data_IF_705997675822
#
_entry.id   IF_705997675822
#
_cell.length_a   1.000
_cell.length_b   1.000
_cell.length_c   1.000
_cell.angle_alpha   90.00
_cell.angle_beta   90.00
_cell.angle_gamma   90.00
#
_symmetry.space_group_name_H-M   'P 1'
#
loop_
_entity.id
_entity.type
_entity.pdbx_description
1 polymer ?
#
# COMPACT_ATOMS: atom_id res chain seq x y z
N UNK A 1 -5.37 6.64 -25.40
CA UNK A 1 -4.31 7.32 -25.07
C UNK A 1 -3.33 6.14 -24.38
N UNK A 2 -2.32 5.68 -24.30
CA UNK A 2 -2.04 4.08 -23.73
C UNK A 2 -1.15 4.26 -22.95
N UNK A 3 -1.75 4.29 -21.18
CA UNK A 3 -0.83 4.23 -20.20
C UNK A 3 0.45 2.77 -20.26
N UNK A 4 1.64 3.36 -19.80
CA UNK A 4 2.75 2.74 -19.69
C UNK A 4 2.90 2.67 -18.48
N UNK A 5 2.54 1.88 -17.33
CA UNK A 5 3.03 1.97 -16.22
C UNK A 5 3.86 2.20 -15.38
N UNK A 6 5.09 1.23 -16.25
CA UNK A 6 6.84 2.00 -15.84
C UNK A 6 7.39 3.15 -16.15
N UNK A 7 6.81 3.49 -17.69
CA UNK A 7 6.86 4.82 -17.93
C UNK A 7 6.69 6.29 -16.66
N UNK A 8 4.80 5.75 -16.20
CA UNK A 8 4.89 6.17 -14.99
C UNK A 8 6.07 6.21 -13.85
N UNK A 9 7.23 4.98 -13.23
CA UNK A 9 8.26 5.01 -12.78
C UNK A 9 9.33 6.42 -13.39
N UNK A 10 9.19 6.35 -14.30
CA UNK A 10 10.32 7.47 -14.76
C UNK A 10 9.61 8.37 -15.11
N UNK A 11 8.28 9.19 -15.09
CA UNK A 11 7.82 10.56 -14.75
C UNK A 11 7.07 10.73 -13.22
N UNK A 12 6.89 9.24 -12.40
CA UNK A 12 7.07 10.32 -10.74
C UNK A 12 8.59 10.14 -10.61
N UNK A 13 9.66 9.43 -11.07
CA UNK A 13 10.98 10.01 -10.93
C UNK A 13 11.13 11.49 -11.19
N UNK A 14 10.28 11.66 -12.55
CA UNK A 14 10.40 13.42 -12.43
C UNK A 14 9.36 14.36 -11.70
N UNK A 15 8.37 13.42 -11.34
CA UNK A 15 7.54 14.46 -9.97
C UNK A 15 8.45 14.16 -8.86
N UNK A 16 9.09 13.32 -8.26
CA UNK A 16 10.13 13.03 -7.33
C UNK A 16 11.28 14.03 -7.40
N UNK A 17 11.74 14.51 -8.82
CA UNK A 17 12.88 14.98 -8.93
C UNK A 17 12.09 16.97 -9.05
N UNK A 18 11.21 16.79 -9.21
CA UNK A 18 10.67 17.94 -9.64
C UNK A 18 10.19 18.82 -8.53
N UNK A 19 9.73 17.75 -7.00
CA UNK A 19 9.21 18.74 -6.32
C UNK A 19 10.50 19.59 -5.94
N UNK A 20 11.86 19.50 -5.93
CA UNK A 20 13.23 20.41 -5.28
C UNK A 20 13.20 22.00 -6.40
N UNK A 21 12.61 22.05 -7.31
CA UNK A 21 12.88 23.65 -8.09
C UNK A 21 12.18 24.52 -7.51
N UNK A 22 12.78 25.30 -6.39
CA UNK A 22 12.94 26.36 -5.97
C UNK A 22 13.65 27.13 -4.91
N UNK A 23 15.06 27.01 -5.59
CA UNK A 23 16.02 27.74 -4.97
C UNK A 23 17.13 28.21 -5.48
N UNK A 24 17.78 29.29 -5.25
CA UNK A 24 18.96 29.90 -6.08
C UNK A 24 20.01 29.15 -6.56
N UNK A 25 20.78 29.49 -7.56
CA UNK A 25 21.75 29.08 -8.31
C UNK A 25 23.09 29.36 -7.47
N UNK A 26 23.90 29.07 -6.41
CA UNK A 26 25.25 28.59 -6.26
C UNK A 26 25.75 27.39 -6.47
N UNK A 27 26.50 26.78 -6.98
CA UNK A 27 27.61 25.98 -7.53
C UNK A 27 27.07 24.57 -7.31
N UNK A 28 25.19 24.37 -7.50
CA UNK A 28 24.40 23.20 -7.75
C UNK A 28 24.13 22.62 -8.88
N UNK A 29 24.88 22.42 -9.77
CA UNK A 29 24.36 21.44 -11.72
C UNK A 29 25.73 20.65 -12.26
N UNK A 30 26.15 19.55 -11.58
CA UNK A 30 26.32 18.69 -12.70
C UNK A 30 25.78 17.50 -12.24
N UNK A 31 25.27 16.96 -11.49
CA UNK A 31 24.85 15.59 -11.05
C UNK A 31 23.01 15.50 -11.56
N UNK A 32 22.67 16.57 -11.80
CA UNK A 32 21.02 15.71 -12.58
C UNK A 32 20.96 16.43 -13.62
N UNK A 33 22.35 17.03 -14.47
CA UNK A 33 22.68 17.00 -15.59
C UNK A 33 22.65 15.67 -16.02
N UNK A 34 24.08 15.07 -15.20
CA UNK A 34 24.46 13.24 -15.47
C UNK A 34 23.28 12.49 -15.38
N UNK A 35 22.62 12.87 -13.94
CA UNK A 35 21.06 11.88 -14.49
C UNK A 35 20.35 11.78 -15.27
N UNK A 36 20.05 13.42 -15.95
CA UNK A 36 19.34 13.56 -17.20
C UNK A 36 19.88 12.97 -18.20
N UNK A 37 21.33 12.68 -18.31
CA UNK A 37 22.14 12.39 -19.39
C UNK A 37 22.01 10.75 -19.42
N UNK A 38 21.89 10.27 -17.99
CA UNK A 38 22.21 8.50 -17.82
C UNK A 38 20.60 7.97 -18.46
N UNK A 39 19.35 8.96 -18.20
CA UNK A 39 17.94 8.46 -18.30
C UNK A 39 18.34 7.77 -19.99
N UNK A 40 18.50 8.33 -20.81
CA UNK A 40 18.60 7.73 -22.20
C UNK A 40 19.09 6.06 -22.38
N UNK A 41 19.92 5.74 -21.36
CA UNK A 41 20.57 4.29 -21.14
C UNK A 41 19.82 3.64 -20.67
N UNK A 42 18.71 4.00 -19.83
CA UNK A 42 17.89 3.19 -18.96
C UNK A 42 16.24 3.15 -20.00
N UNK A 43 16.27 4.53 -20.63
CA UNK A 43 15.26 4.29 -21.97
C UNK A 43 15.21 3.24 -23.26
N UNK A 44 16.08 3.31 -23.27
CA UNK A 44 16.65 2.49 -24.32
C UNK A 44 16.66 0.81 -23.82
N UNK A 45 16.70 0.71 -22.86
CA UNK A 45 16.56 -0.84 -22.15
C UNK A 45 14.90 -1.19 -21.69
N UNK A 46 14.15 -0.43 -20.94
CA UNK A 46 12.84 -0.15 -20.86
C UNK A 46 11.69 -1.48 -21.27
N UNK A 47 11.75 -1.29 -22.53
CA UNK A 47 10.54 -1.88 -23.35
C UNK A 47 10.68 -3.63 -22.91
N UNK A 48 12.20 -3.98 -23.18
CA UNK A 48 12.85 -5.38 -22.66
C UNK A 48 12.48 -5.52 -21.21
N UNK A 49 12.93 -4.77 -20.10
CA UNK A 49 12.46 -4.58 -18.93
C UNK A 49 10.85 -4.84 -18.33
N UNK A 50 10.26 -4.08 -19.18
CA UNK A 50 8.83 -4.29 -19.20
C UNK A 50 8.26 -5.77 -19.32
N UNK A 51 8.87 -6.30 -20.10
CA UNK A 51 8.23 -7.30 -20.91
C UNK A 51 8.57 -8.59 -19.65
N UNK A 52 9.93 -8.15 -19.17
CA UNK A 52 11.01 -9.48 -18.84
C UNK A 52 9.87 -9.40 -17.23
N UNK A 53 9.50 -8.17 -16.84
CA UNK A 53 9.02 -8.18 -15.67
C UNK A 53 7.36 -8.66 -15.39
N UNK A 54 6.42 -8.40 -16.48
CA UNK A 54 5.53 -8.40 -17.16
C UNK A 54 5.32 -10.18 -17.18
N UNK A 55 6.45 -10.76 -17.07
CA UNK A 55 6.86 -12.21 -17.35
C UNK A 55 7.33 -12.70 -15.80
N UNK A 56 7.01 -12.04 -15.26
CA UNK A 56 7.70 -12.58 -13.81
C UNK A 56 9.30 -13.34 -13.93
N UNK A 57 10.33 -12.48 -14.87
CA UNK A 57 11.41 -12.89 -14.95
C UNK A 57 12.05 -11.79 -14.07
N UNK A 58 11.55 -11.91 -12.49
CA UNK A 58 12.57 -10.28 -12.18
C UNK A 58 13.60 -10.50 -11.59
N UNK A 59 14.07 -10.96 -11.66
CA UNK A 59 15.46 -11.57 -11.26
C UNK A 59 16.40 -11.15 -12.37
N UNK A 60 16.17 -11.78 -13.80
CA UNK A 60 16.91 -11.34 -15.35
C UNK A 60 16.40 -9.51 -15.29
N UNK A 61 15.18 -9.43 -14.81
CA UNK A 61 15.45 -8.04 -15.63
C UNK A 61 16.43 -6.68 -14.49
N UNK A 62 16.03 -7.38 -13.19
CA UNK A 62 17.58 -6.42 -12.44
C UNK A 62 18.73 -6.79 -12.82
N UNK A 63 19.49 -7.80 -13.06
CA UNK A 63 20.46 -8.21 -13.51
C UNK A 63 21.01 -7.22 -15.14
N UNK A 64 19.40 -7.14 -15.91
CA UNK A 64 19.94 -6.43 -16.92
C UNK A 64 19.48 -4.99 -16.95
N UNK A 65 19.02 -4.68 -15.93
CA UNK A 65 19.73 -2.94 -15.59
C UNK A 65 20.28 -2.63 -14.93
N UNK A 66 20.75 -3.27 -13.82
CA UNK A 66 22.59 -3.61 -13.13
C UNK A 66 23.28 -3.48 -14.43
N UNK A 67 23.20 -4.23 -15.60
CA UNK A 67 24.21 -4.39 -16.73
C UNK A 67 24.13 -2.94 -17.69
N UNK A 68 23.14 -1.51 -17.44
CA UNK A 68 23.38 -0.91 -18.46
C UNK A 68 24.16 0.25 -17.89
N UNK A 69 24.87 0.31 -16.80
CA UNK A 69 25.73 1.01 -15.62
C UNK A 69 26.53 -0.05 -15.00
N UNK A 70 28.00 -1.15 -15.46
CA UNK A 70 28.49 -1.82 -14.86
C UNK A 70 29.22 -1.18 -13.84
N UNK A 71 28.58 -1.88 -12.36
CA UNK A 71 29.51 -1.14 -11.04
C UNK A 71 30.84 -1.16 -11.68
N UNK A 72 32.24 -1.33 -12.37
CA UNK A 72 33.46 -0.30 -12.37
C UNK A 72 33.81 1.05 -12.64
N UNK A 73 32.58 1.52 -13.62
CA UNK A 73 32.88 2.69 -14.76
C UNK A 73 31.03 3.68 -14.10
N UNK A 74 30.48 3.28 -13.70
CA UNK A 74 29.28 3.77 -13.20
C UNK A 74 29.24 5.02 -12.22
N UNK A 75 28.35 5.98 -12.19
CA UNK A 75 28.94 7.29 -11.56
C UNK A 75 27.90 6.91 -10.61
N UNK A 76 28.34 8.16 -9.81
CA UNK A 76 26.85 8.59 -8.76
C UNK A 76 25.68 9.03 -8.91
N UNK A 77 25.78 9.67 -10.57
CA UNK A 77 24.07 9.50 -10.89
C UNK A 77 24.02 8.56 -11.40
N UNK A 78 24.20 7.93 -12.09
CA UNK A 78 24.16 6.34 -12.37
C UNK A 78 23.50 5.34 -11.91
N UNK A 79 24.31 5.53 -10.11
CA UNK A 79 24.17 4.42 -9.33
C UNK A 79 22.46 4.69 -8.34
N UNK A 80 22.82 6.19 -8.39
CA UNK A 80 21.45 7.03 -8.05
C UNK A 80 19.75 6.98 -8.96
N UNK A 81 20.32 6.78 -9.94
CA UNK A 81 19.15 6.56 -11.17
C UNK A 81 18.85 5.14 -11.00
N UNK A 82 19.68 4.12 -11.01
CA UNK A 82 19.32 2.48 -10.70
C UNK A 82 18.60 1.96 -9.63
N UNK A 83 19.40 2.95 -8.47
CA UNK A 83 19.00 2.98 -7.24
C UNK A 83 16.88 3.27 -6.85
N UNK A 84 16.66 4.09 -7.61
CA UNK A 84 15.27 4.83 -7.43
C UNK A 84 14.42 3.94 -8.72
N UNK A 85 15.01 3.04 -9.61
CA UNK A 85 14.29 2.09 -10.41
C UNK A 85 14.18 0.94 -9.29
N UNK A 86 15.10 0.83 -8.57
CA UNK A 86 15.10 -0.93 -7.80
C UNK A 86 14.77 -0.89 -6.71
N UNK A 87 14.55 0.03 -6.06
CA UNK A 87 13.72 0.13 -4.39
C UNK A 87 12.33 -0.70 -4.71
N UNK A 88 11.75 -1.15 -5.22
CA UNK A 88 10.22 -1.67 -5.72
C UNK A 88 10.53 -2.98 -6.82
N UNK A 89 11.92 -3.23 -6.40
CA UNK A 89 11.81 -4.41 -7.39
C UNK A 89 13.09 -5.37 -6.22
N UNK A 90 14.25 -4.77 -6.03
CA UNK A 90 15.27 -5.38 -5.14
C UNK A 90 15.47 -4.09 -4.45
N UNK A 91 14.76 -4.03 -3.12
CA UNK A 91 15.69 -3.21 -1.66
C UNK A 91 17.10 -3.54 -1.71
N UNK A 92 17.46 -4.35 -1.77
CA UNK A 92 18.74 -4.38 -1.35
C UNK A 92 19.66 -4.17 -2.36
N UNK A 93 19.44 -4.28 -3.62
CA UNK A 93 20.37 -3.58 -4.52
C UNK A 93 20.18 -2.11 -4.29
N UNK A 94 19.32 -1.84 -4.27
CA UNK A 94 18.52 -0.18 -4.09
C UNK A 94 19.30 0.32 -2.71
N UNK A 95 19.46 -0.11 -1.98
CA UNK A 95 20.10 0.66 -0.84
C UNK A 95 21.69 0.37 -1.04
N UNK A 96 22.27 -0.52 -1.71
CA UNK A 96 23.46 -0.18 -2.01
C UNK A 96 24.38 0.60 -2.80
N UNK A 97 23.12 0.72 -3.76
CA UNK A 97 23.59 1.46 -5.15
C UNK A 97 23.24 3.51 -4.45
N UNK A 98 22.39 3.50 -3.68
CA UNK A 98 21.88 4.76 -3.06
C UNK A 98 23.04 4.97 -2.00
N UNK A 99 23.45 4.37 -1.10
CA UNK A 99 24.93 4.30 -0.46
C UNK A 99 25.84 4.96 -1.42
N UNK A 100 26.28 3.85 -2.59
CA UNK A 100 27.24 4.41 -3.19
C UNK A 100 26.83 5.71 -4.41
N UNK A 101 26.03 6.13 -4.58
CA UNK A 101 25.44 7.40 -4.97
C UNK A 101 25.91 9.10 -3.90
N UNK A 102 25.66 8.42 -2.39
CA UNK A 102 25.52 9.38 -1.89
C UNK A 102 27.37 9.41 -1.56
N UNK A 103 27.79 8.47 -1.12
CA UNK A 103 29.40 8.35 -0.91
C UNK A 103 30.09 9.34 -2.27
N UNK A 104 29.79 9.36 -3.15
CA UNK A 104 30.59 9.25 -4.06
C UNK A 104 30.15 10.52 -4.72
N UNK A 105 28.81 11.19 -4.51
CA UNK A 105 28.48 12.96 -4.35
C UNK A 105 28.12 13.88 -2.99
N UNK A 106 28.93 13.72 -2.17
CA UNK A 106 29.27 13.93 -0.93
C UNK A 106 28.40 15.41 -0.46
N UNK A 107 27.36 15.53 0.30
CA UNK A 107 26.77 17.35 -0.05
C UNK A 107 25.82 17.65 -1.57
N UNK A 108 25.64 16.82 -2.24
CA UNK A 108 24.70 16.99 -3.02
C UNK A 108 22.93 16.46 -2.33
N UNK A 109 22.43 17.23 -2.56
CA UNK A 109 20.99 16.98 -1.80
C UNK A 109 20.36 15.84 -2.41
N UNK A 110 20.02 15.54 -3.46
CA UNK A 110 19.33 14.69 -4.10
C UNK A 110 20.01 13.26 -3.51
N UNK A 111 21.36 13.07 -3.95
CA UNK A 111 21.53 11.62 -2.82
C UNK A 111 21.45 11.74 -1.10
N UNK A 112 21.55 13.06 -0.75
CA UNK A 112 21.32 12.71 0.56
C UNK A 112 19.91 12.33 1.07
N UNK A 113 18.63 13.30 -0.34
CA UNK A 113 17.27 12.80 0.48
C UNK A 113 17.34 11.25 0.24
N UNK A 114 17.76 11.00 -1.05
CA UNK A 114 17.57 8.97 -1.49
C UNK A 114 18.03 8.39 -0.41
N UNK A 115 19.57 8.84 0.15
CA UNK A 115 19.69 7.82 1.21
C UNK A 115 19.65 8.26 2.67
N UNK A 116 18.77 8.88 2.67
CA UNK A 116 17.67 9.68 4.03
C UNK A 116 16.87 8.75 3.92
N UNK A 117 15.57 8.13 2.61
CA UNK A 117 14.78 7.92 2.28
C UNK A 117 15.21 5.83 2.44
N UNK A 118 16.25 5.58 2.28
CA UNK A 118 16.82 4.08 2.17
C UNK A 118 17.18 3.30 3.52
N UNK A 119 17.98 4.71 4.15
CA UNK A 119 17.93 4.48 5.62
C UNK A 119 16.68 4.48 6.42
N UNK A 120 16.02 5.05 6.30
CA UNK A 120 14.80 5.31 6.97
C UNK A 120 13.61 3.76 6.20
N UNK A 121 13.78 3.63 5.56
CA UNK A 121 13.15 2.16 4.65
C UNK A 121 13.70 0.43 5.73
N UNK A 122 15.37 1.30 5.56
CA UNK A 122 15.90 -0.05 6.47
C UNK A 122 15.77 0.03 7.69
N UNK A 123 15.20 0.69 8.22
CA UNK A 123 14.50 1.09 9.86
C UNK A 123 16.11 1.46 10.80
N UNK A 124 16.91 2.19 9.76
CA UNK A 124 18.30 3.09 10.07
C UNK A 124 17.67 4.51 10.73
N UNK A 125 16.79 4.43 11.92
CA UNK A 125 16.36 5.84 11.77
C UNK A 125 17.20 6.95 12.45
N UNK A 126 18.26 6.47 12.96
CA UNK A 126 19.59 7.46 13.27
C UNK A 126 20.44 7.62 12.34
N UNK A 127 20.70 6.80 11.31
CA UNK A 127 21.20 7.67 10.03
C UNK A 127 20.50 8.40 9.32
N UNK A 128 19.45 7.90 9.16
CA UNK A 128 18.16 8.73 7.88
C UNK A 128 17.88 9.97 8.84
N UNK A 129 17.61 10.35 10.11
CA UNK A 129 17.74 11.48 10.75
C UNK A 129 18.90 12.82 10.65
N UNK A 130 20.07 11.64 10.83
CA UNK A 130 21.54 12.66 10.28
C UNK A 130 21.46 12.99 8.73
N UNK A 131 20.59 12.14 8.12
CA UNK A 131 20.83 12.27 6.41
C UNK A 131 19.56 13.60 6.03
N UNK A 132 18.38 13.45 6.63
CA UNK A 132 17.27 14.58 6.87
C UNK A 132 18.05 15.95 7.89
N UNK A 133 19.15 15.84 8.60
CA UNK A 133 19.12 16.94 9.34
C UNK A 133 20.18 17.34 8.42
N UNK A 134 20.50 16.84 7.27
CA UNK A 134 21.71 17.23 6.67
C UNK A 134 21.37 18.12 5.43
N UNK A 135 20.36 17.56 5.51
CA UNK A 135 19.35 17.93 4.12
C UNK A 135 18.72 19.32 4.06
N UNK A 136 17.74 19.31 5.30
CA UNK A 136 17.54 20.59 6.21
C UNK A 136 18.61 21.54 6.41
N UNK A 137 19.74 21.50 6.23
CA UNK A 137 20.71 22.08 6.48
C UNK A 137 20.94 23.16 5.05
N UNK A 138 20.63 22.46 3.79
CA UNK A 138 20.45 23.24 2.58
C UNK A 138 19.21 23.38 2.08
N UNK A 139 18.10 23.00 2.56
CA UNK A 139 16.96 23.35 2.15
C UNK A 139 15.97 23.44 3.50
N UNK A 140 16.27 24.59 4.39
CA UNK A 140 15.54 24.66 5.49
C UNK A 140 14.01 24.66 5.92
N UNK A 141 13.53 25.30 4.66
CA UNK A 141 12.00 25.77 4.48
C UNK A 141 11.30 24.20 3.60
N UNK A 142 11.52 22.69 3.63
CA UNK A 142 11.00 22.15 2.66
C UNK A 142 10.17 20.91 4.04
N UNK A 143 8.91 21.47 3.98
CA UNK A 143 8.27 20.78 4.70
C UNK A 143 8.20 18.88 4.74
N UNK A 144 8.31 18.36 3.97
CA UNK A 144 8.38 16.72 4.06
C UNK A 144 9.71 16.00 4.74
N UNK A 145 10.72 17.00 4.78
CA UNK A 145 12.29 16.66 5.51
C UNK A 145 11.82 16.25 7.16
N UNK A 146 11.33 17.36 7.28
CA UNK A 146 10.94 18.11 8.92
C UNK A 146 9.68 16.98 9.10
N UNK A 147 8.85 16.18 8.75
CA UNK A 147 8.45 15.40 8.79
C UNK A 147 8.37 14.26 8.67
N UNK A 148 9.27 13.55 7.91
CA UNK A 148 9.94 12.42 7.83
C UNK A 148 10.84 12.16 8.82
N UNK A 149 11.71 12.97 9.80
CA UNK A 149 12.85 13.40 10.58
C UNK A 149 11.72 13.33 11.52
N UNK A 150 10.74 13.94 11.76
CA UNK A 150 9.72 13.75 12.96
C UNK A 150 9.66 12.17 13.43
N UNK A 151 9.26 10.99 12.38
CA UNK A 151 9.16 9.79 11.99
C UNK A 151 10.40 9.48 12.70
N UNK A 152 10.96 9.84 12.46
CA UNK A 152 12.53 9.10 12.89
C UNK A 152 12.57 9.37 14.36
N UNK A 153 12.88 10.27 14.88
CA UNK A 153 12.66 10.89 16.04
C UNK A 153 11.64 10.46 17.23
N UNK A 154 10.59 9.78 16.40
CA UNK A 154 9.33 9.31 17.42
C UNK A 154 10.06 7.80 17.76
N UNK A 155 10.40 7.63 16.51
CA UNK A 155 10.99 5.67 16.61
C UNK A 155 12.36 5.75 17.35
N UNK A 156 13.19 6.65 17.41
CA UNK A 156 13.96 6.98 18.36
C UNK A 156 13.92 7.24 19.83
N UNK A 157 12.69 7.53 20.61
CA UNK A 157 12.09 7.70 21.53
C UNK A 157 12.36 9.32 21.70
N UNK A 158 12.72 9.88 20.79
CA UNK A 158 13.26 11.64 21.18
C UNK A 158 11.65 12.67 21.12
N UNK A 159 10.77 11.70 21.71
CA UNK A 159 9.46 12.37 21.84
C UNK A 159 8.99 14.44 21.51
N UNK A 160 10.04 14.87 22.43
CA UNK A 160 9.92 16.49 21.92
C UNK A 160 10.51 17.20 21.08
N UNK A 161 11.82 16.11 20.11
CA UNK A 161 12.72 16.49 19.66
C UNK A 161 11.48 16.38 18.10
N UNK A 162 10.80 15.27 18.03
CA UNK A 162 9.92 14.98 16.88
C UNK A 162 8.79 15.98 17.26
N UNK A 163 8.17 16.68 17.89
CA UNK A 163 7.27 17.42 18.18
C UNK A 163 7.63 19.27 17.92
N UNK A 164 9.22 19.04 18.15
CA UNK A 164 9.57 20.45 17.25
C UNK A 164 10.07 20.69 15.69
N UNK A 165 10.32 19.18 15.38
CA UNK A 165 10.65 18.57 14.16
C UNK A 165 9.12 18.85 13.20
N UNK A 166 8.55 18.70 14.10
CA UNK A 166 6.94 18.35 13.17
C UNK A 166 6.10 19.81 13.12
N UNK A 167 6.37 20.83 13.95
CA UNK A 167 6.46 22.23 13.85
C UNK A 167 6.89 22.59 12.97
N UNK A 168 8.05 22.44 12.35
CA UNK A 168 8.63 22.75 11.66
C UNK A 168 8.15 22.65 9.94
N UNK A 169 8.26 21.23 9.87
CA UNK A 169 7.25 20.34 8.82
C UNK A 169 5.84 21.71 8.29
N UNK A 170 5.47 21.86 9.77
CA UNK A 170 3.98 22.34 9.48
C UNK A 170 3.99 24.18 8.97
N UNK A 171 5.23 24.78 9.41
CA UNK A 171 5.54 26.31 9.27
C UNK A 171 6.34 26.53 7.89
N UNK A 172 6.57 25.49 7.32
CA UNK A 172 7.24 25.54 6.44
C UNK A 172 6.87 25.47 4.74
N UNK A 173 7.31 26.99 4.12
CA UNK A 173 6.86 27.22 2.94
C UNK A 173 6.89 26.52 1.36
N UNK A 174 8.23 25.67 1.55
CA UNK A 174 7.96 24.68 0.30
C UNK A 174 7.74 22.90 0.57
N UNK A 175 7.15 22.17 -0.13
CA UNK A 175 6.64 21.28 -0.60
C UNK A 175 5.28 21.21 0.27
N UNK A 176 4.88 20.22 0.37
CA UNK A 176 2.99 20.34 0.40
C UNK A 176 2.69 19.11 1.41
N UNK A 177 1.93 18.56 2.29
CA UNK A 177 1.60 17.48 2.72
C UNK A 177 1.54 16.48 2.07
N UNK A 178 1.13 16.61 0.85
CA UNK A 178 0.60 16.06 -0.27
C UNK A 178 2.04 14.92 -0.53
N UNK A 179 3.04 15.56 -0.82
CA UNK A 179 4.47 15.35 -0.77
C UNK A 179 5.20 14.47 0.33
N UNK A 180 4.44 14.97 1.46
CA UNK A 180 5.23 14.20 2.73
C UNK A 180 4.30 12.69 2.90
N UNK A 181 2.96 13.30 2.58
CA UNK A 181 2.12 11.78 2.42
C UNK A 181 3.10 10.82 0.93
N UNK A 182 3.09 10.87 0.08
CA UNK A 182 3.68 9.92 -0.97
C UNK A 182 4.84 9.72 -0.65
N UNK A 183 5.74 9.75 0.39
CA UNK A 183 7.26 10.36 0.82
C UNK A 183 7.10 8.92 1.94
N UNK A 184 6.26 9.13 2.71
CA UNK A 184 5.51 8.48 3.56
C UNK A 184 5.56 7.10 3.06
N UNK A 185 4.42 7.20 2.09
CA UNK A 185 3.87 6.06 1.28
C UNK A 185 5.33 5.33 0.57
N UNK A 186 6.42 5.79 0.32
CA UNK A 186 7.74 5.28 0.04
C UNK A 186 8.63 4.81 0.07
N UNK A 187 8.15 5.02 2.12
CA UNK A 187 9.01 4.11 2.73
C UNK A 187 8.39 3.32 3.51
N UNK A 188 7.10 3.50 4.08
CA UNK A 188 6.58 2.26 5.01
C UNK A 188 5.21 1.47 3.62
N UNK A 189 5.66 1.39 2.39
CA UNK A 189 4.45 0.91 1.35
C UNK A 189 5.71 -0.15 1.23
N UNK A 190 4.55 -1.68 0.90
CA UNK A 190 5.46 -2.51 0.17
C UNK A 190 6.04 -2.86 -1.19
N UNK A 191 6.86 -2.79 -0.71
CA UNK A 191 8.05 -2.71 -1.54
C UNK A 191 8.77 -4.04 -2.46
N UNK A 192 7.79 -5.40 -1.76
CA UNK A 192 7.90 -6.87 -1.99
C UNK A 192 6.83 -7.13 -3.01
N UNK A 193 5.81 -6.27 -3.64
CA UNK A 193 4.56 -6.73 -4.53
C UNK A 193 5.39 -7.45 -5.73
N UNK A 194 6.20 -6.94 -6.40
CA UNK A 194 6.83 -7.21 -8.07
C UNK A 194 7.76 -8.74 -7.29
N UNK A 195 8.41 -8.94 -6.33
CA UNK A 195 8.74 -10.17 -5.96
C UNK A 195 7.92 -11.40 -5.78
N UNK A 196 6.64 -11.00 -4.90
CA UNK A 196 5.65 -11.78 -4.64
C UNK A 196 4.91 -12.44 -6.16
N UNK A 197 5.04 -11.07 -6.99
CA UNK A 197 4.05 -11.41 -8.55
C UNK A 197 5.28 -12.69 -9.18
N UNK A 198 6.69 -12.51 -9.45
CA UNK A 198 7.21 -13.18 -9.66
C UNK A 198 7.43 -14.32 -9.62
N UNK A 199 7.50 -14.73 -8.16
CA UNK A 199 7.22 -16.07 -7.08
C UNK A 199 6.00 -16.83 -7.53
N UNK A 200 5.22 -16.52 -7.68
CA UNK A 200 3.82 -16.09 -8.24
C UNK A 200 3.51 -17.31 -9.58
N UNK A 201 3.91 -15.78 -10.70
CA UNK A 201 4.48 -16.45 -11.92
C UNK A 201 4.86 -17.76 -12.06
N UNK A 202 6.35 -18.09 -11.55
CA UNK A 202 7.27 -19.40 -11.46
C UNK A 202 6.19 -20.51 -11.08
N UNK A 203 5.38 -20.34 -9.89
CA UNK A 203 4.50 -21.77 -9.13
C UNK A 203 3.71 -21.88 -10.03
N UNK A 204 2.41 -20.73 -10.89
CA UNK A 204 1.95 -21.03 -11.79
C UNK A 204 2.28 -21.53 -13.25
N UNK A 205 3.44 -21.70 -13.55
CA UNK A 205 4.12 -22.43 -14.93
C UNK A 205 4.42 -24.13 -14.44
N UNK A 206 4.41 -24.10 -13.21
CA UNK A 206 4.62 -25.57 -12.96
C UNK A 206 3.06 -26.18 -12.84
N UNK A 207 2.02 -25.59 -12.67
CA UNK A 207 0.62 -26.30 -12.42
C UNK A 207 -0.21 -25.66 -11.43
N UNK A 208 0.66 -24.88 -10.31
CA UNK A 208 0.03 -25.12 -9.43
C UNK A 208 -1.05 -23.49 -9.15
N UNK A 209 -2.30 -23.92 -8.53
CA UNK A 209 -3.95 -23.84 -9.14
C UNK A 209 -3.86 -23.01 -7.90
N UNK A 210 -2.79 -22.72 -6.95
CA UNK A 210 -3.90 -21.65 -5.89
C UNK A 210 -2.55 -20.96 -6.22
N UNK A 211 -1.34 -20.74 -6.60
CA UNK A 211 -0.58 -19.82 -6.92
C UNK A 211 -1.37 -19.18 -8.45
N UNK A 212 -2.25 -19.84 -8.54
CA UNK A 212 -3.11 -19.08 -10.45
C UNK A 212 -3.91 -18.34 -9.40
N UNK A 213 -4.48 -18.62 -8.29
CA UNK A 213 -5.62 -17.89 -8.04
C UNK A 213 -5.00 -16.53 -7.21
N UNK A 214 -4.08 -16.53 -6.49
CA UNK A 214 -3.02 -15.47 -5.95
C UNK A 214 -2.82 -14.20 -6.92
N UNK A 215 -1.54 -15.23 -7.83
CA UNK A 215 -1.54 -14.11 -9.07
C UNK A 215 -2.50 -13.23 -9.86
N UNK A 216 -3.76 -13.71 -9.72
CA UNK A 216 -5.02 -13.20 -10.36
C UNK A 216 -5.59 -12.35 -9.89
N UNK A 217 -5.53 -12.62 -8.66
CA UNK A 217 -6.46 -11.25 -7.33
C UNK A 217 -5.09 -10.41 -7.10
N UNK A 218 -3.70 -10.56 -6.99
CA UNK A 218 -2.70 -9.69 -6.70
C UNK A 218 -2.91 -8.62 -8.03
N UNK A 219 -2.88 -9.22 -9.25
CA UNK A 219 -3.04 -8.33 -10.11
C UNK A 219 -4.19 -7.38 -10.69
N UNK A 220 -5.42 -8.10 -9.78
CA UNK A 220 -6.47 -7.36 -10.03
C UNK A 220 -6.73 -6.14 -9.47
N UNK A 221 -5.97 -5.94 -8.21
CA UNK A 221 -5.99 -5.05 -6.96
C UNK A 221 -4.55 -4.29 -6.66
N UNK A 222 -3.74 -4.87 -7.99
CA UNK A 222 -2.43 -4.25 -7.67
C UNK A 222 -2.17 -2.68 -7.28
N UNK A 223 -1.27 -2.57 -5.74
CA UNK A 223 -1.21 -1.59 -5.26
C UNK A 223 -0.10 -0.63 -6.25
N UNK A 224 -0.37 0.63 -6.62
CA UNK A 224 0.41 1.35 -6.53
C UNK A 224 1.08 2.25 -6.19
N UNK A 225 0.84 2.45 -5.14
CA UNK A 225 0.43 3.33 -3.68
C UNK A 225 -0.42 2.96 -3.02
N UNK A 226 -0.60 3.87 -1.74
CA UNK A 226 -1.67 3.14 -0.27
C UNK A 226 -2.75 3.66 -0.82
N UNK A 227 -3.28 4.66 -1.71
CA UNK A 227 -4.20 5.22 -2.29
C UNK A 227 -4.82 4.58 -3.48
N UNK A 228 -3.58 4.41 -4.71
CA UNK A 228 -3.71 3.82 -6.04
C UNK A 228 -3.84 2.47 -6.14
N UNK A 229 -4.95 2.11 -6.21
CA UNK A 229 -4.82 0.39 -6.22
C UNK A 229 -5.88 -0.15 -7.16
N UNK A 230 -6.57 -1.29 -8.02
CA UNK A 230 -7.13 -1.74 -8.76
C UNK A 230 -6.09 -2.45 -9.89
N UNK A 231 -7.03 -3.28 -11.08
CA UNK A 231 -6.07 -3.96 -11.96
C UNK A 231 -4.74 -3.36 -12.78
N UNK A 232 -3.96 -4.38 -12.66
CA UNK A 232 -2.87 -4.23 -13.60
C UNK A 232 -2.84 -4.83 -14.86
N UNK A 233 -3.92 -4.35 -15.99
CA UNK A 233 -4.09 -5.06 -17.16
C UNK A 233 -2.53 -5.49 -17.87
N UNK A 234 -1.75 -4.73 -17.76
CA UNK A 234 -0.65 -6.03 -18.85
C UNK A 234 -0.62 -7.02 -17.86
N UNK A 235 -0.47 -7.18 -16.90
CA UNK A 235 -0.04 -8.38 -16.08
C UNK A 235 -1.05 -9.23 -16.22
N UNK A 236 -2.23 -8.70 -15.72
CA UNK A 236 -3.27 -9.36 -16.20
C UNK A 236 -3.68 -10.66 -17.26
N UNK A 237 -3.42 -9.62 -18.34
CA UNK A 237 -3.34 -10.20 -20.01
C UNK A 237 -2.68 -11.17 -19.73
N UNK A 238 -1.25 -10.80 -19.78
CA UNK A 238 -0.05 -11.92 -19.52
C UNK A 238 -0.79 -13.07 -18.70
N UNK A 239 -0.92 -13.16 -17.79
CA UNK A 239 -1.30 -14.37 -16.73
C UNK A 239 -2.32 -14.84 -17.24
N UNK A 240 -3.50 -14.18 -17.55
CA UNK A 240 -4.54 -15.20 -18.25
C UNK A 240 -4.12 -15.87 -19.17
N UNK A 241 -2.76 -15.58 -20.14
CA UNK A 241 -2.28 -16.17 -21.36
C UNK A 241 -1.46 -17.05 -20.98
N UNK A 242 -0.79 -17.09 -19.38
CA UNK A 242 0.00 -18.20 -18.68
C UNK A 242 -0.86 -19.30 -17.90
N UNK A 243 -2.43 -19.09 -18.02
CA UNK A 243 -3.04 -20.46 -17.55
C UNK A 243 -4.19 -20.35 -18.47
N UNK A 244 -4.35 -20.49 -19.26
CA UNK A 244 -4.62 -20.87 -20.75
C UNK A 244 -4.09 -22.27 -21.27
N UNK A 245 -2.98 -22.82 -20.82
CA UNK A 245 -2.90 -24.33 -21.14
C UNK A 245 -3.35 -25.18 -19.90
N UNK A 246 -3.60 -24.49 -18.61
CA UNK A 246 -3.68 -25.27 -17.27
C UNK A 246 -4.98 -25.75 -17.32
N UNK A 247 -5.57 -26.30 -16.85
CA UNK A 247 -6.42 -27.45 -16.64
C UNK A 247 -7.01 -27.50 -15.28
N UNK A 248 -8.64 -27.29 -14.78
CA UNK A 248 -9.19 -27.79 -13.52
C UNK A 248 -10.17 -26.72 -13.29
N UNK A 249 -10.93 -26.86 -11.99
CA UNK A 249 -12.27 -25.76 -12.19
C UNK A 249 -11.58 -24.92 -11.31
N UNK A 250 -10.59 -25.22 -10.44
CA UNK A 250 -10.34 -23.61 -9.89
C UNK A 250 -9.61 -22.87 -10.92
N UNK A 251 -8.34 -23.56 -11.85
CA UNK A 251 -7.51 -22.71 -12.82
C UNK A 251 -8.99 -21.52 -14.11
N UNK A 252 -10.14 -22.61 -14.15
CA UNK A 252 -11.42 -21.97 -14.79
C UNK A 252 -11.74 -21.05 -14.00
N UNK A 253 -12.46 -20.64 -12.72
CA UNK A 253 -12.47 -19.95 -11.73
C UNK A 253 -11.71 -18.67 -11.78
N UNK A 254 -10.30 -19.07 -12.20
CA UNK A 254 -9.24 -17.78 -11.68
C UNK A 254 -9.09 -17.21 -12.87
N UNK A 255 -9.21 -17.91 -14.14
CA UNK A 255 -9.32 -17.08 -15.62
C UNK A 255 -10.75 -16.60 -15.48
N UNK A 256 -11.72 -16.94 -14.78
CA UNK A 256 -13.09 -16.45 -15.05
C UNK A 256 -13.26 -14.81 -14.42
N UNK A 257 -12.64 -14.86 -13.19
CA UNK A 257 -12.38 -13.79 -12.16
C UNK A 257 -11.30 -12.50 -12.80
N UNK A 258 -10.14 -13.21 -13.63
CA UNK A 258 -9.23 -12.30 -14.06
C UNK A 258 -9.68 -11.39 -15.29
N UNK A 259 -10.40 -12.27 -16.43
CA UNK A 259 -11.05 -11.90 -16.97
C UNK A 259 -12.33 -11.02 -16.73
N UNK A 260 -12.70 -11.23 -16.34
CA UNK A 260 -14.04 -10.06 -15.48
C UNK A 260 -13.34 -8.53 -15.14
N UNK A 261 -11.97 -8.65 -14.70
CA UNK A 261 -11.68 -7.20 -14.30
C UNK A 261 -10.29 -7.04 -15.25
N UNK A 262 -10.45 -7.16 -16.25
CA UNK A 262 -9.61 -6.95 -17.45
C UNK A 262 -10.14 -5.38 -18.31
N UNK A 263 -11.13 -4.52 -18.08
CA UNK A 263 -11.97 -3.45 -18.54
C UNK A 263 -11.85 -2.64 -17.17
N UNK A 264 -11.61 -1.25 -17.40
CA UNK A 264 -11.51 -0.41 -16.51
C UNK A 264 -13.00 -0.58 -15.85
N UNK A 265 -14.28 -0.05 -16.69
CA UNK A 265 -15.59 -0.08 -16.74
C UNK A 265 -16.22 -1.19 -17.07
N UNK A 266 -15.80 -2.37 -16.59
CA UNK A 266 -16.91 -3.82 -16.89
C UNK A 266 -18.35 -3.98 -17.25
N UNK A 267 -18.54 -3.79 -18.53
CA UNK A 267 -20.30 -4.20 -18.47
C UNK A 267 -20.86 -4.64 -18.08
N UNK A 268 -22.43 -5.07 -17.55
CA UNK A 268 -22.75 -6.12 -16.84
C UNK A 268 -22.97 -6.70 -17.59
N UNK A 269 -23.53 -7.29 -19.03
CA UNK A 269 -23.50 -7.81 -19.64
C UNK A 269 -22.47 -9.06 -20.66
N UNK A 270 -21.10 -7.84 -20.53
CA UNK A 270 -20.10 -8.82 -21.15
C UNK A 270 -19.44 -9.94 -19.98
N UNK A 271 -19.41 -9.13 -18.03
CA UNK A 271 -19.23 -10.10 -17.04
C UNK A 271 -20.31 -11.09 -17.25
N UNK A 272 -21.53 -10.76 -17.21
CA UNK A 272 -22.67 -12.13 -17.15
C UNK A 272 -22.29 -13.01 -18.15
N UNK A 273 -22.02 -12.90 -19.51
CA UNK A 273 -21.49 -13.54 -20.04
C UNK A 273 -20.63 -14.37 -20.01
N UNK A 274 -19.27 -14.00 -19.14
CA UNK A 274 -17.97 -14.86 -18.81
C UNK A 274 -18.10 -15.63 -17.69
N UNK A 275 -19.30 -15.11 -16.68
CA UNK A 275 -19.62 -15.98 -15.50
C UNK A 275 -20.72 -17.10 -16.18
N UNK A 276 -21.79 -16.66 -17.05
CA UNK A 276 -22.02 -17.77 -17.77
C UNK A 276 -21.50 -18.87 -18.21
N UNK A 277 -20.84 -18.33 -18.89
CA UNK A 277 -19.37 -19.79 -19.72
C UNK A 277 -19.00 -20.39 -18.87
N UNK A 278 -18.49 -19.24 -17.46
CA UNK A 278 -17.88 -20.11 -16.43
C UNK A 278 -18.70 -21.75 -15.68
N UNK A 279 -20.14 -21.26 -15.81
CA UNK A 279 -21.06 -22.06 -14.85
C UNK A 279 -21.10 -21.22 -13.42
N UNK A 280 -20.51 -19.94 -13.42
CA UNK A 280 -20.14 -19.25 -12.22
C UNK A 280 -21.57 -17.91 -11.76
N UNK A 281 -22.19 -18.34 -10.71
CA UNK A 281 -22.51 -16.86 -10.23
C UNK A 281 -23.54 -15.83 -10.89
N UNK A 282 -24.74 -17.21 -11.37
CA UNK A 282 -25.71 -16.56 -12.37
C UNK A 282 -26.97 -16.45 -12.10
N UNK A 283 -27.38 -17.61 -11.27
CA UNK A 283 -28.56 -17.92 -10.30
C UNK A 283 -27.87 -18.29 -8.61
N UNK A 284 -28.75 -19.02 -8.03
CA UNK A 284 -28.97 -19.58 -6.97
C UNK A 284 -28.28 -20.96 -6.92
N UNK A 285 -28.39 -21.71 -8.12
CA UNK A 285 -28.40 -23.54 -8.04
C UNK A 285 -26.65 -23.42 -9.08
N UNK A 286 -26.36 -21.98 -9.68
CA UNK A 286 -24.92 -21.83 -10.28
C UNK A 286 -23.60 -22.37 -8.96
N UNK A 287 -22.56 -22.71 -9.10
CA UNK A 287 -21.67 -22.85 -8.00
C UNK A 287 -20.88 -21.72 -7.85
N UNK A 288 -20.58 -21.28 -6.86
CA UNK A 288 -19.34 -20.79 -6.56
C UNK A 288 -18.41 -21.47 -6.11
N UNK A 289 -16.66 -20.81 -6.29
CA UNK A 289 -15.74 -21.82 -6.36
C UNK A 289 -15.47 -21.83 -4.63
N UNK A 290 -14.33 -23.19 -4.26
CA UNK A 290 -14.41 -22.99 -2.70
C UNK A 290 -12.89 -22.44 -1.95
N UNK A 291 -12.43 -21.57 -3.31
CA UNK A 291 -11.67 -20.89 -2.65
C UNK A 291 -11.99 -19.43 -1.96
N UNK A 292 -11.53 -18.85 -0.67
CA UNK A 292 -12.22 -17.74 -0.91
C UNK A 292 -11.70 -16.24 -1.81
N UNK A 293 -10.57 -16.35 -2.17
CA UNK A 293 -9.72 -15.42 -2.51
C UNK A 293 -11.22 -15.15 -4.28
N UNK A 294 -10.96 -16.36 -5.03
CA UNK A 294 -11.79 -16.00 -6.35
C UNK A 294 -13.06 -16.08 -5.57
N UNK A 295 -13.78 -16.30 -5.05
CA UNK A 295 -14.84 -16.02 -4.06
C UNK A 295 -14.98 -14.31 -4.11
N UNK A 296 -14.19 -13.56 -3.72
CA UNK A 296 -14.24 -12.42 -3.62
C UNK A 296 -14.00 -11.73 -4.81
N UNK A 297 -13.41 -12.36 -5.37
CA UNK A 297 -13.15 -11.45 -7.09
C UNK A 297 -14.54 -11.56 -7.62
N UNK A 298 -14.56 -12.58 -7.92
CA UNK A 298 -15.69 -12.78 -8.62
C UNK A 298 -17.67 -12.06 -7.91
N UNK A 299 -17.58 -12.57 -6.89
CA UNK A 299 -18.57 -12.02 -6.48
C UNK A 299 -18.33 -10.02 -6.45
N UNK A 300 -17.26 -9.68 -6.06
CA UNK A 300 -17.20 -8.12 -6.21
C UNK A 300 -17.14 -7.65 -7.61
N UNK A 301 -16.87 -8.40 -8.92
CA UNK A 301 -17.51 -8.26 -10.18
C UNK A 301 -18.17 -8.16 -10.65
N UNK A 302 -18.99 -8.96 -10.06
CA UNK A 302 -20.55 -9.28 -10.69
C UNK A 302 -21.13 -8.29 -10.19
N UNK A 303 -21.11 -7.67 -8.52
CA UNK A 303 -22.16 -6.64 -7.99
C UNK A 303 -21.59 -5.22 -8.44
N UNK A 304 -19.95 -4.92 -8.91
CA UNK A 304 -19.69 -3.53 -9.02
C UNK A 304 -19.83 -3.20 -10.46
N UNK A 305 -20.30 -4.65 -11.40
CA UNK A 305 -20.81 -4.99 -13.10
C UNK A 305 -22.15 -4.65 -12.72
N UNK A 306 -22.78 -4.34 -12.03
CA UNK A 306 -24.88 -4.55 -11.57
C UNK A 306 -24.71 -5.32 -12.15
N UNK A 307 -24.70 -7.19 -12.06
CA UNK A 307 -24.71 -8.25 -12.33
C UNK A 307 -26.17 -9.32 -11.71
N UNK A 308 -25.62 -8.92 -10.18
CA UNK A 308 -25.87 -9.03 -9.33
C UNK A 308 -25.91 -7.87 -8.48
N UNK A 309 -26.93 -7.92 -7.47
CA UNK A 309 -27.60 -6.64 -6.14
C UNK A 309 -26.38 -7.59 -4.87
N UNK A 310 -26.18 -6.79 -3.92
CA UNK A 310 -25.28 -7.35 -2.67
C UNK A 310 -26.79 -7.99 -2.23
N UNK A 311 -27.93 -7.84 -1.92
CA UNK A 311 -28.92 -8.37 -1.33
C UNK A 311 -29.46 -9.99 -2.01
N UNK A 312 -29.31 -9.93 -3.46
CA UNK A 312 -29.25 -11.24 -3.91
C UNK A 312 -28.05 -12.20 -3.79
N UNK A 313 -27.23 -11.51 -3.64
CA UNK A 313 -26.06 -12.53 -3.02
C UNK A 313 -25.82 -12.81 -1.96
N UNK A 314 -26.39 -12.22 -1.02
CA UNK A 314 -26.65 -12.38 0.63
C UNK A 314 -27.84 -13.73 0.32
N UNK A 315 -28.59 -13.06 -0.38
CA UNK A 315 -29.74 -13.90 -0.42
C UNK A 315 -29.57 -15.57 -1.00
N UNK A 316 -28.58 -15.75 -2.11
CA UNK A 316 -27.85 -16.79 -2.55
C UNK A 316 -26.92 -17.47 -2.20
N UNK A 317 -26.01 -17.11 -0.91
CA UNK A 317 -25.22 -17.86 -0.93
C UNK A 317 -24.41 -17.33 0.75
N UNK A 318 -25.16 -16.08 1.26
CA UNK A 318 -24.94 -15.79 2.50
C UNK A 318 -25.02 -16.87 3.35
N UNK A 319 -25.77 -17.49 3.61
CA UNK A 319 -25.82 -18.95 4.31
C UNK A 319 -24.34 -19.91 4.25
N UNK A 320 -24.53 -20.47 3.03
CA UNK A 320 -23.30 -21.36 2.46
C UNK A 320 -21.97 -20.75 3.21
N UNK A 321 -21.41 -19.61 2.33
CA UNK A 321 -20.14 -18.44 2.54
C UNK A 321 -20.08 -18.27 4.06
N UNK A 322 -21.32 -17.72 5.08
CA UNK A 322 -21.10 -17.86 6.57
C UNK A 322 -20.92 -19.28 7.18
N UNK A 323 -21.47 -20.63 6.78
CA UNK A 323 -20.98 -21.84 7.12
C UNK A 323 -19.53 -21.92 7.01
N UNK A 324 -18.98 -21.76 5.64
CA UNK A 324 -17.86 -22.12 4.78
C UNK A 324 -16.43 -21.16 5.88
N UNK A 325 -17.05 -19.87 6.00
CA UNK A 325 -15.75 -18.58 6.85
C UNK A 325 -15.54 -19.49 8.28
N UNK A 326 -16.86 -20.18 9.22
CA UNK A 326 -17.11 -20.63 10.68
C UNK A 326 -15.85 -21.85 10.16
N UNK A 327 -15.83 -22.86 9.29
CA UNK A 327 -15.40 -23.92 9.35
C UNK A 327 -13.96 -23.77 9.25
N UNK A 328 -13.74 -22.50 7.83
CA UNK A 328 -12.24 -22.26 7.80
C UNK A 328 -11.52 -21.69 8.36
N UNK A 329 -11.86 -20.53 9.12
CA UNK A 329 -11.73 -19.46 9.74
C UNK A 329 -10.93 -18.31 8.86
N UNK A 330 -11.22 -18.41 7.29
CA UNK A 330 -10.24 -17.80 6.37
C UNK A 330 -11.00 -16.06 6.57
N UNK A 331 -9.93 -15.20 7.00
CA UNK A 331 -10.53 -13.78 6.85
C UNK A 331 -11.18 -13.34 5.80
N UNK A 332 -10.74 -14.05 4.98
CA UNK A 332 -11.36 -13.58 3.20
C UNK A 332 -12.73 -14.07 3.30
N UNK A 333 -13.07 -14.81 3.62
CA UNK A 333 -14.35 -15.58 3.47
C UNK A 333 -15.53 -14.40 4.56
N UNK A 334 -14.70 -14.62 5.51
CA UNK A 334 -15.44 -13.71 6.71
C UNK A 334 -15.94 -12.01 6.08
N UNK A 335 -15.30 -11.58 5.51
CA UNK A 335 -14.90 -10.51 4.74
C UNK A 335 -16.03 -10.50 3.77
N UNK A 336 -15.79 -11.27 2.98
CA UNK A 336 -17.22 -11.80 1.98
C UNK A 336 -18.24 -11.09 2.99
N UNK A 337 -18.49 -12.20 3.60
CA UNK A 337 -20.05 -12.30 4.54
C UNK A 337 -20.57 -10.85 5.13
N UNK A 338 -18.84 -10.75 5.33
CA UNK A 338 -19.66 -8.73 5.87
C UNK A 338 -20.13 -7.91 4.74
N UNK A 339 -19.44 -7.72 3.88
CA UNK A 339 -19.73 -7.26 2.35
C UNK A 339 -20.90 -7.84 2.22
N UNK A 340 -21.69 -8.29 2.21
CA UNK A 340 -22.76 -8.97 1.72
C UNK A 340 -24.04 -8.47 2.52
N UNK A 341 -23.51 -8.37 3.82
CA UNK A 341 -24.73 -7.93 4.82
C UNK A 341 -24.87 -6.53 4.82
N UNK A 342 -25.62 -6.37 4.20
CA UNK A 342 -26.15 -4.83 4.16
C UNK A 342 -26.70 -4.28 5.12
N UNK A 343 -26.25 -3.54 5.71
CA UNK A 343 -26.17 -2.81 6.84
C UNK A 343 -26.77 -1.16 6.19
N UNK A 344 -28.10 -0.92 5.80
CA UNK A 344 -28.32 0.58 5.22
C UNK A 344 -28.88 1.69 6.58
N UNK A 345 -28.53 1.41 7.41
CA UNK A 345 -28.95 1.84 8.71
C UNK A 345 -26.92 1.61 9.46
N UNK A 346 -26.64 2.54 10.21
CA UNK A 346 -25.93 2.62 11.25
C UNK A 346 -26.34 1.84 12.44
N UNK A 347 -25.26 1.17 13.01
CA UNK A 347 -25.58 0.18 14.24
C UNK A 347 -26.27 -0.50 14.03
N UNK A 348 -26.38 -1.46 13.09
CA UNK A 348 -27.23 -3.06 12.76
C UNK A 348 -26.64 -3.79 13.58
N UNK A 349 -27.10 -4.67 14.38
CA UNK A 349 -26.29 -5.83 15.77
C UNK A 349 -26.93 -6.86 15.00
N UNK A 350 -26.97 -7.04 13.51
CA UNK A 350 -26.07 -8.11 13.17
C UNK A 350 -25.20 -8.03 12.76
N UNK A 351 -24.65 -6.81 12.60
CA UNK A 351 -23.66 -6.54 11.48
C UNK A 351 -22.81 -6.65 13.35
N UNK A 352 -22.63 -5.98 13.84
CA UNK A 352 -22.04 -6.13 15.28
C UNK A 352 -21.76 -7.35 15.87
N UNK A 353 -22.62 -8.63 15.64
CA UNK A 353 -22.66 -9.17 16.05
C UNK A 353 -21.68 -9.94 15.10
N UNK A 354 -21.81 -10.35 13.66
CA UNK A 354 -20.94 -10.81 12.67
C UNK A 354 -19.40 -10.45 12.91
N UNK A 355 -19.25 -8.92 12.91
CA UNK A 355 -18.03 -8.36 12.98
C UNK A 355 -17.05 -8.92 14.82
N UNK A 356 -18.14 -9.20 15.29
CA UNK A 356 -17.65 -10.01 16.33
C UNK A 356 -17.01 -11.33 16.68
N UNK A 357 -17.64 -12.05 15.66
CA UNK A 357 -18.14 -13.08 15.77
C UNK A 357 -16.72 -14.14 14.44
N UNK A 358 -16.68 -13.19 13.49
CA UNK A 358 -15.10 -12.97 12.80
C UNK A 358 -14.01 -12.56 13.42
N UNK A 359 -14.01 -11.55 13.92
CA UNK A 359 -12.77 -11.25 15.09
C UNK A 359 -12.15 -12.28 15.57
N UNK A 360 -13.42 -13.27 16.67
CA UNK A 360 -13.15 -14.00 17.38
C UNK A 360 -12.60 -15.35 16.62
N UNK A 361 -12.74 -15.51 15.45
CA UNK A 361 -12.37 -16.94 14.41
C UNK A 361 -11.26 -16.75 13.81
N UNK A 362 -10.99 -15.40 13.03
CA UNK A 362 -9.55 -15.29 12.04
C UNK A 362 -8.40 -14.09 13.06
N UNK A 363 -8.96 -13.58 14.06
CA UNK A 363 -7.67 -12.55 14.82
C UNK A 363 -7.27 -11.42 13.95
N UNK A 364 -8.46 -11.00 12.72
CA UNK A 364 -8.05 -9.98 11.75
C UNK A 364 -8.10 -8.58 12.04
N UNK A 365 -8.08 -7.70 12.18
CA UNK A 365 -7.53 -6.34 12.81
C UNK A 365 -9.03 -5.78 12.07
N UNK A 366 -9.70 -6.07 10.71
CA UNK A 366 -10.30 -5.47 10.27
C UNK A 366 -11.71 -5.25 10.65
N UNK A 367 -11.90 -7.05 10.92
CA UNK A 367 -13.35 -7.13 12.37
C UNK A 367 -13.02 -6.82 13.57
N UNK A 368 -12.10 -6.22 13.92
CA UNK A 368 -11.51 -5.73 15.53
C UNK A 368 -12.19 -3.88 15.53
N UNK A 369 -12.11 -3.77 14.14
CA UNK A 369 -12.29 -1.96 13.68
C UNK A 369 -13.55 -2.24 13.70
N UNK A 370 -14.17 -3.08 12.77
CA UNK A 370 -15.63 -3.08 12.16
C UNK A 370 -16.75 -3.55 13.18
N UNK A 371 -16.49 -4.10 14.72
CA UNK A 371 -16.64 -4.36 15.13
C UNK A 371 -17.12 -3.19 16.26
N UNK A 372 -15.73 -2.06 16.34
CA UNK A 372 -16.03 -0.60 17.36
C UNK A 372 -17.05 0.15 16.49
N UNK A 373 -16.95 0.25 14.96
CA UNK A 373 -17.40 0.77 14.08
C UNK A 373 -19.01 0.84 13.94
N UNK A 374 -19.58 -0.94 13.99
CA UNK A 374 -20.61 -0.82 14.22
C UNK A 374 -21.48 -0.79 15.63
N UNK A 375 -20.91 -0.77 16.29
CA UNK A 375 -21.56 -0.52 17.75
C UNK A 375 -22.64 0.34 17.97
N UNK A 376 -23.77 -0.09 18.64
CA UNK A 376 -24.95 0.40 18.65
C UNK A 376 -24.95 2.31 18.96
N UNK A 377 -25.68 2.75 18.54
CA UNK A 377 -25.76 4.23 18.70
C UNK A 377 -25.65 4.67 19.91
N UNK A 378 -25.09 5.53 20.96
CA UNK A 378 -24.68 5.93 22.52
C UNK A 378 -24.10 5.14 22.82
N UNK A 379 -23.28 4.05 22.50
CA UNK A 379 -22.39 3.28 23.12
C UNK A 379 -21.06 3.93 22.73
N UNK A 380 -20.32 4.66 23.60
CA UNK A 380 -19.39 5.52 23.45
C UNK A 380 -18.01 4.26 24.04
N UNK A 381 -17.49 4.08 23.28
CA UNK A 381 -15.88 3.04 23.07
C UNK A 381 -15.11 4.21 24.27
N UNK A 382 -14.51 3.14 25.63
CA UNK A 382 -13.87 3.81 26.62
C UNK A 382 -12.49 3.09 26.20
N UNK A 383 -11.89 3.94 26.87
CA UNK A 383 -10.29 3.32 26.60
C UNK A 383 -9.52 2.15 28.51
N UNK A 384 -10.72 2.21 29.18
CA UNK A 384 -10.82 1.06 29.91
C UNK A 384 -11.94 -0.28 29.62
N UNK A 385 -12.05 -0.40 28.00
CA UNK A 385 -13.10 -0.87 27.64
C UNK A 385 -12.10 -2.37 27.71
N UNK A 386 -11.93 -3.84 28.13
CA UNK A 386 -11.52 -4.62 28.19
C UNK A 386 -11.35 -5.02 26.78
N UNK A 387 -12.34 -5.17 25.55
CA UNK A 387 -11.99 -5.58 24.24
C UNK A 387 -11.26 -4.64 23.22
N UNK A 388 -11.30 -2.94 23.71
CA UNK A 388 -10.34 -2.46 23.11
C UNK A 388 -9.05 -2.71 23.64
N UNK A 389 -8.62 -3.05 24.79
CA UNK A 389 -7.33 -3.10 25.65
C UNK A 389 -7.07 -4.32 24.92
N UNK A 390 -8.15 -5.80 24.96
CA UNK A 390 -7.85 -6.94 23.57
C UNK A 390 -6.85 -6.40 22.47
N UNK A 391 -8.10 -5.91 21.43
CA UNK A 391 -7.88 -5.29 20.33
C UNK A 391 -6.65 -4.85 19.89
N UNK A 392 -6.06 -3.50 21.31
CA UNK A 392 -4.58 -2.51 21.20
C UNK A 392 -3.28 -4.20 21.40
N UNK A 393 -4.00 -4.81 21.89
CA UNK A 393 -2.79 -5.73 22.54
C UNK A 393 -2.43 -6.65 21.15
N UNK A 394 -3.66 -7.17 20.49
CA UNK A 394 -3.53 -8.18 19.25
C UNK A 394 -2.79 -7.25 17.97
N UNK A 395 -3.32 -5.73 18.12
CA UNK A 395 -3.14 -5.16 16.89
C UNK A 395 -2.56 -3.76 17.43
N UNK A 396 -1.51 -3.82 17.91
CA UNK A 396 -0.57 -2.51 18.44
C UNK A 396 -0.02 -1.33 17.52
N UNK A 397 -0.45 -1.76 15.81
CA UNK A 397 -0.11 -0.81 15.23
C UNK A 397 -1.12 -0.29 14.18
N UNK A 398 -2.40 -0.99 14.38
CA UNK A 398 -3.57 -0.47 13.62
C UNK A 398 -4.03 0.92 14.26
N UNK A 399 -4.02 1.37 12.95
CA UNK A 399 -3.93 3.00 13.06
C UNK A 399 -5.54 3.72 13.62
N UNK A 400 -6.69 3.04 13.27
CA UNK A 400 -7.57 2.75 13.35
C UNK A 400 -8.44 2.68 15.12
N UNK A 401 -7.66 1.69 15.61
CA UNK A 401 -7.75 0.98 16.52
C UNK A 401 -7.32 1.75 17.95
N UNK A 402 -6.42 2.78 17.37
CA UNK A 402 -5.22 3.74 18.02
C UNK A 402 -6.26 4.76 18.28
N UNK A 403 -7.10 5.44 16.84
CA UNK A 403 -7.30 6.41 17.41
C UNK A 403 -8.81 6.45 17.70
N UNK A 404 -9.31 5.41 18.02
CA UNK A 404 -10.79 4.96 19.25
C UNK A 404 -9.78 5.23 20.49
N UNK A 405 -9.17 4.84 20.74
CA UNK A 405 -8.41 4.96 22.07
C UNK A 405 -7.85 6.15 22.29
N UNK A 406 -7.73 7.16 21.66
CA UNK A 406 -6.52 8.21 21.80
C UNK A 406 -8.11 9.51 21.64
N UNK A 407 -9.30 9.20 21.14
CA UNK A 407 -10.66 10.01 21.39
C UNK A 407 -11.20 9.61 22.35
N UNK A 408 -11.04 8.38 22.75
CA UNK A 408 -12.13 7.87 24.07
C UNK A 408 -11.65 8.55 25.42
N UNK A 409 -10.47 9.12 25.77
CA UNK A 409 -10.23 9.72 26.67
C UNK A 409 -8.90 10.45 26.41
N UNK A 410 -8.48 11.46 27.38
CA UNK A 410 -7.26 12.33 27.49
C UNK A 410 -5.97 10.94 26.93
N UNK A 411 -5.18 11.86 26.02
CA UNK A 411 -4.23 10.41 26.02
C UNK A 411 -3.17 10.70 26.46
N UNK A 412 -2.34 9.34 26.90
CA UNK A 412 -1.12 9.55 27.45
C UNK A 412 -0.10 9.85 26.31
N UNK A 413 1.21 9.91 26.87
CA UNK A 413 2.57 10.20 25.76
C UNK A 413 2.49 9.02 24.83
N UNK A 414 2.32 7.78 25.83
CA UNK A 414 3.13 6.77 25.01
C UNK A 414 1.71 5.96 24.15
N UNK A 415 0.39 6.35 24.20
CA UNK A 415 -0.25 6.07 23.47
C UNK A 415 -0.34 7.09 22.39
N UNK A 416 -0.42 8.46 22.62
CA UNK A 416 0.07 9.16 20.92
C UNK A 416 1.10 8.75 20.26
N UNK A 417 2.30 8.52 20.85
CA UNK A 417 3.07 7.75 20.55
C UNK A 417 3.37 6.92 19.44
N UNK A 418 2.56 5.93 20.27
CA UNK A 418 2.38 4.76 19.24
C UNK A 418 1.37 5.04 18.02
N UNK A 419 0.08 5.80 18.34
CA UNK A 419 -0.95 6.34 17.39
C UNK A 419 -0.04 7.14 16.35
N UNK A 420 1.17 7.82 16.33
CA UNK A 420 1.83 8.69 15.55
C UNK A 420 2.75 7.55 14.71
N UNK A 421 3.42 6.30 15.49
CA UNK A 421 4.04 5.27 14.82
C UNK A 421 3.19 4.69 13.68
N UNK A 422 1.47 4.16 13.75
CA UNK A 422 0.99 3.81 13.22
C UNK A 422 0.53 4.32 11.81
N UNK A 423 -0.07 6.01 12.53
CA UNK A 423 -0.20 6.92 11.20
C UNK A 423 1.15 6.67 9.91
N UNK A 424 2.06 6.42 10.38
CA UNK A 424 3.38 6.98 9.87
C UNK A 424 3.43 5.71 8.80
N UNK A 425 2.94 4.60 9.53
CA UNK A 425 3.32 3.04 8.49
C UNK A 425 1.81 2.89 7.59
N UNK A 426 0.62 3.40 7.90
CA UNK A 426 -0.19 3.69 7.17
C UNK A 426 -1.79 4.61 7.90
N UNK A 427 -2.00 5.93 7.21
CA UNK A 427 -2.36 6.86 7.39
C UNK A 427 -3.79 6.61 7.60
N UNK A 428 -5.02 6.85 8.52
CA UNK A 428 -5.86 6.49 8.78
C UNK A 428 -7.19 7.77 7.51
N UNK A 429 -7.97 6.72 6.98
CA UNK A 429 -8.89 7.69 6.19
C UNK A 429 -10.00 8.71 7.40
N UNK A 430 -10.31 9.76 7.26
CA UNK A 430 -10.70 10.63 8.25
C UNK A 430 -11.81 10.07 8.35
N UNK A 431 -12.81 9.65 9.34
CA UNK A 431 -14.03 9.61 9.40
C UNK A 431 -14.54 8.04 9.51
N UNK A 432 -15.27 7.02 10.42
CA UNK A 432 -15.72 6.05 10.50
C UNK A 432 -16.70 5.98 9.72
N UNK A 433 -17.27 7.01 8.67
CA UNK A 433 -18.55 7.06 7.68
C UNK A 433 -17.38 6.92 6.31
N UNK A 434 -17.19 5.41 5.77
CA UNK A 434 -17.04 4.63 4.55
C UNK A 434 -17.30 5.27 3.18
N UNK A 435 -16.83 7.25 3.06
CA UNK A 435 -17.05 6.80 1.95
C UNK A 435 -15.49 6.69 1.54
N UNK A 436 -15.44 5.54 0.98
CA UNK A 436 -14.09 4.84 0.09
C UNK A 436 -13.24 5.79 -1.02
N UNK A 437 -13.73 6.96 -0.74
CA UNK A 437 -13.16 7.80 -1.95
C UNK A 437 -12.43 9.12 -0.69
N UNK A 438 -12.41 9.02 0.11
CA UNK A 438 -11.26 9.63 0.91
C UNK A 438 -10.09 9.42 1.13
N UNK A 439 -9.07 10.00 0.55
CA UNK A 439 -7.79 9.92 0.49
C UNK A 439 -7.20 9.85 1.61
N UNK A 440 -6.45 8.78 2.24
CA UNK A 440 -5.95 8.79 3.68
C UNK A 440 -4.76 10.15 3.96
N UNK A 441 -4.71 10.80 4.59
CA UNK A 441 -3.76 11.62 5.21
C UNK A 441 -3.36 12.21 6.18
N UNK A 442 -1.97 12.79 6.24
CA UNK A 442 -1.90 13.54 7.10
C UNK A 442 -2.15 13.89 8.60
N UNK A 443 -3.28 14.75 8.73
CA UNK A 443 -4.30 15.13 9.34
C UNK A 443 -4.61 14.70 10.90
N UNK A 444 -4.07 13.15 11.08
CA UNK A 444 -4.92 12.59 12.18
C UNK A 444 -2.68 13.00 13.02
N UNK A 445 -2.04 12.41 12.18
CA UNK A 445 -0.60 13.18 12.73
C UNK A 445 -0.62 14.53 13.19
N UNK A 446 -0.93 15.81 12.25
CA UNK A 446 -1.22 16.98 13.24
C UNK A 446 -1.82 16.80 14.42
N UNK A 447 -3.10 16.24 14.61
CA UNK A 447 -3.81 15.99 16.09
C UNK A 447 -2.98 15.39 17.22
N UNK A 448 -2.43 14.41 16.57
CA UNK A 448 -1.48 13.48 17.74
C UNK A 448 -0.07 14.58 18.11
N UNK A 449 0.47 15.54 16.94
CA UNK A 449 1.37 16.21 17.66
C UNK A 449 1.23 17.30 18.29
N UNK A 450 -0.11 17.84 17.98
CA UNK A 450 -0.39 19.03 18.75
C UNK A 450 -1.26 18.29 20.23
N UNK A 451 -1.46 17.37 20.18
CA UNK A 451 -1.66 16.89 21.70
C UNK A 451 -0.46 16.67 22.13
N UNK A 452 0.72 16.03 21.84
CA UNK A 452 2.12 15.93 22.40
C UNK A 452 2.63 16.84 23.08
N UNK A 453 2.20 18.00 21.78
CA UNK A 453 2.54 19.57 22.34
C UNK A 453 1.58 20.15 24.05
N UNK A 454 0.82 19.82 23.89
CA UNK A 454 -0.09 20.52 25.07
C UNK A 454 0.39 19.17 26.90
N UNK A 455 0.95 18.29 26.45
CA UNK A 455 1.06 17.22 27.45
C UNK A 455 2.29 18.20 28.70
N UNK A 456 1.79 18.18 30.20
CA UNK A 456 2.77 18.60 30.93
C UNK A 456 3.98 17.81 30.78
N UNK A 457 4.93 18.83 30.66
CA UNK A 457 6.57 18.03 30.89
C UNK A 457 6.79 17.79 29.53
N UNK A 458 6.34 18.04 28.41
CA UNK A 458 6.34 18.46 26.92
C UNK A 458 7.58 19.41 26.78
N UNK A 459 7.61 20.57 27.73
CA UNK A 459 8.24 21.97 27.74
C UNK A 459 9.31 22.03 28.40
#
# INVERSE_FOLDING_TARGET
MIARPFVRLLTSLSGICLLLCGGTALAASDLMAEVRAAQGGLKAVMPELEEMVTDGRLAAANERLLQVFPAPARSPAQSLLLGNVLFGMDPKASYALHREAALGALGDKLTIMEWALEQHRAGEYAGALASYDHYSMLEPDFAPVHGLAADCLIRLGRTRDAVARWMLSEKARRGTLDDLESLVCAVHGDATLQGRRADLCARVRTGDSDAAALLIALDSDFARDWWNRGPQRAYLRHDLALLAPLAGPRIAAARCAGECRLDEEPKADDVRALLLKAGLITDAAHTLPTDPVLVELLLQSAISAEVLTRKQAQAWFGTRLHAQAKVSNDATLWNVVAYLQESGQPADPAMHALEKEAWDACADPRFAVGWFASAPAGEHVRLDDPLLLKALAQFPDDALLLHLAITAAPPSEALLVQGIKAEYHHFSATGMTSSINGRPAARTLRAYFAALDRLPGAQ
#
